data_IF_427164453695
#
_entry.id   IF_427164453695
#
_cell.length_a   1.000
_cell.length_b   1.000
_cell.length_c   1.000
_cell.angle_alpha   90.00
_cell.angle_beta   90.00
_cell.angle_gamma   90.00
#
_symmetry.space_group_name_H-M   'P 1'
#
loop_
_entity.id
_entity.type
_entity.pdbx_description
1 polymer ?
#
# COMPACT_ATOMS: atom_id res chain seq x y z
N UNK A 1 26.07 16.78 29.82
CA UNK A 1 26.96 15.93 29.75
C UNK A 1 27.99 15.76 30.47
N UNK A 2 29.00 15.24 31.28
CA UNK A 2 30.51 14.96 31.79
C UNK A 2 31.04 14.15 31.03
N UNK A 3 32.26 14.70 31.21
CA UNK A 3 33.14 13.64 30.75
C UNK A 3 33.84 12.48 31.50
N UNK A 4 32.75 12.23 32.86
CA UNK A 4 33.73 11.35 33.87
C UNK A 4 34.53 11.96 34.70
N UNK A 5 34.69 13.23 34.92
CA UNK A 5 35.93 13.80 35.42
C UNK A 5 35.28 14.58 37.28
N UNK A 6 33.97 14.51 37.03
CA UNK A 6 33.63 15.58 37.81
C UNK A 6 33.61 15.29 39.31
N UNK A 7 33.95 15.46 40.48
CA UNK A 7 34.21 15.54 41.89
C UNK A 7 33.28 15.48 42.52
N UNK A 8 32.03 16.09 42.48
CA UNK A 8 30.98 16.30 43.12
C UNK A 8 29.90 14.78 43.00
N UNK A 9 29.68 14.37 44.03
CA UNK A 9 28.61 13.24 44.14
C UNK A 9 27.72 13.59 43.11
N UNK A 10 26.88 12.80 42.18
CA UNK A 10 25.44 13.08 41.18
C UNK A 10 24.57 12.97 42.08
N UNK A 11 23.36 13.68 42.55
CA UNK A 11 22.21 13.98 43.40
C UNK A 11 21.58 12.28 42.99
N UNK A 12 20.68 11.84 43.95
CA UNK A 12 20.33 10.73 43.69
C UNK A 12 18.52 11.06 42.58
N UNK A 13 18.62 12.11 42.37
CA UNK A 13 17.38 12.30 41.09
C UNK A 13 17.62 12.96 40.38
N UNK A 14 18.87 12.37 39.58
CA UNK A 14 19.77 12.71 38.62
C UNK A 14 19.66 11.39 37.81
N UNK A 15 19.44 10.61 36.10
CA UNK A 15 19.57 9.50 36.00
C UNK A 15 20.77 9.84 35.24
N UNK A 16 21.85 8.88 36.17
CA UNK A 16 22.89 8.66 35.20
C UNK A 16 22.80 8.18 33.73
N UNK A 17 23.36 8.48 32.51
CA UNK A 17 22.85 7.80 31.52
C UNK A 17 24.59 7.15 30.77
N UNK A 18 25.28 6.55 30.94
CA UNK A 18 26.93 6.44 30.53
C UNK A 18 26.48 5.92 29.23
N UNK A 19 26.95 6.53 27.76
CA UNK A 19 27.80 6.11 26.54
C UNK A 19 28.65 5.30 26.76
N UNK A 20 29.28 5.48 27.36
CA UNK A 20 30.58 4.45 27.34
C UNK A 20 30.35 2.64 27.75
N UNK A 21 28.99 2.83 28.66
CA UNK A 21 29.27 0.89 29.01
C UNK A 21 28.29 0.67 27.55
N UNK A 22 28.75 -0.91 27.71
CA UNK A 22 27.36 -1.49 27.05
C UNK A 22 26.17 -1.82 27.45
N UNK A 23 25.47 -1.62 26.80
CA UNK A 23 23.82 -1.79 26.77
C UNK A 23 23.58 -2.87 26.62
N UNK A 24 22.89 -3.62 27.15
CA UNK A 24 21.95 -4.83 26.53
C UNK A 24 20.58 -4.71 26.09
N UNK A 25 20.63 -4.88 25.04
CA UNK A 25 19.33 -4.82 23.63
C UNK A 25 18.57 -5.93 23.28
N UNK A 26 17.82 -5.99 22.67
CA UNK A 26 16.36 -6.94 22.41
C UNK A 26 15.80 -5.85 21.85
N UNK A 27 15.79 -6.01 19.97
CA UNK A 27 15.02 -5.29 19.30
C UNK A 27 14.25 -5.92 18.31
N UNK A 28 12.62 -5.47 17.92
CA UNK A 28 12.23 -5.63 16.58
C UNK A 28 13.16 -4.84 15.51
N UNK A 29 13.43 -6.14 14.58
CA UNK A 29 13.98 -5.53 13.59
C UNK A 29 13.78 -5.67 12.26
N UNK A 30 12.40 -6.20 12.14
CA UNK A 30 11.43 -6.87 10.81
C UNK A 30 9.92 -6.93 11.71
N UNK A 31 8.90 -5.91 11.20
CA UNK A 31 7.68 -6.46 11.23
C UNK A 31 7.01 -6.07 9.91
N UNK A 32 6.22 -6.91 9.80
CA UNK A 32 5.42 -6.34 8.61
C UNK A 32 4.11 -7.39 7.74
N UNK A 33 2.88 -7.17 8.16
CA UNK A 33 1.60 -7.75 7.29
C UNK A 33 1.98 -8.58 6.03
N UNK A 34 1.56 -9.13 5.64
CA UNK A 34 1.79 -9.77 4.11
C UNK A 34 0.03 -10.69 3.98
N UNK A 35 -0.19 -10.83 3.07
CA UNK A 35 -1.24 -11.28 2.66
C UNK A 35 -0.70 -12.96 2.27
N UNK A 36 -1.59 -14.07 2.67
CA UNK A 36 -1.53 -15.45 2.47
C UNK A 36 -2.00 -15.75 1.33
N UNK A 37 -0.84 -15.97 0.09
CA UNK A 37 -1.45 -16.60 -1.04
C UNK A 37 -2.48 -17.30 -1.50
N UNK A 38 -2.55 -18.51 -0.55
CA UNK A 38 -3.42 -19.80 -0.97
C UNK A 38 -4.75 -19.38 0.09
N UNK A 39 -4.88 -18.24 0.60
CA UNK A 39 -6.36 -17.98 1.45
C UNK A 39 -6.93 -16.53 1.11
N UNK A 40 -7.72 -16.42 0.50
CA UNK A 40 -8.63 -15.32 0.53
C UNK A 40 -9.03 -14.52 1.56
N UNK A 41 -8.47 -13.25 1.63
CA UNK A 41 -7.94 -12.28 2.90
C UNK A 41 -7.58 -13.01 4.09
N UNK A 42 -6.65 -14.24 3.86
CA UNK A 42 -5.75 -14.21 4.72
C UNK A 42 -4.67 -13.66 4.74
N UNK A 43 -4.24 -13.10 6.18
CA UNK A 43 -3.07 -12.30 6.43
C UNK A 43 -2.18 -13.15 7.49
N UNK A 44 -0.91 -12.48 7.60
CA UNK A 44 0.30 -13.15 8.52
C UNK A 44 0.64 -12.05 8.47
N UNK A 45 1.71 -11.93 9.99
CA UNK A 45 2.35 -11.02 10.89
C UNK A 45 3.75 -11.47 10.58
N UNK A 46 4.29 -11.15 9.75
CA UNK A 46 6.12 -11.59 9.92
C UNK A 46 6.74 -11.11 10.80
N UNK A 47 7.49 -11.33 11.42
CA UNK A 47 8.15 -10.70 12.77
C UNK A 47 9.78 -11.46 12.84
N UNK A 48 10.44 -10.24 13.38
CA UNK A 48 12.15 -10.47 13.54
C UNK A 48 12.38 -10.08 14.63
N UNK A 49 12.83 -10.88 15.80
CA UNK A 49 13.45 -10.30 17.29
C UNK A 49 15.31 -10.33 17.03
N UNK A 50 15.63 -9.78 17.32
CA UNK A 50 17.05 -10.07 17.69
C UNK A 50 18.21 -9.61 19.03
N UNK A 51 18.30 -10.48 19.58
CA UNK A 51 19.37 -10.14 20.70
C UNK A 51 20.42 -9.66 20.69
N UNK A 52 21.11 -8.40 20.72
CA UNK A 52 22.22 -7.86 20.70
C UNK A 52 23.37 -7.95 21.99
N UNK A 53 22.55 -8.54 23.25
CA UNK A 53 23.02 -8.61 24.27
C UNK A 53 23.26 -10.24 24.68
N UNK A 54 23.11 -10.20 26.15
CA UNK A 54 23.26 -11.26 26.79
C UNK A 54 22.35 -12.14 26.97
N UNK A 55 22.23 -13.26 26.93
CA UNK A 55 20.68 -14.39 26.97
C UNK A 55 20.05 -14.20 27.49
N UNK A 56 18.71 -13.63 27.17
CA UNK A 56 17.43 -13.44 27.52
C UNK A 56 16.00 -13.92 27.28
N UNK A 57 15.45 -13.76 28.02
CA UNK A 57 13.64 -14.70 27.97
C UNK A 57 12.59 -13.25 27.13
N UNK A 58 12.57 -13.46 26.07
CA UNK A 58 12.11 -12.46 25.02
C UNK A 58 10.27 -12.67 25.36
N UNK A 59 9.23 -11.74 26.20
CA UNK A 59 7.93 -12.20 25.77
C UNK A 59 8.00 -10.83 24.82
N UNK A 60 6.99 -11.50 23.76
CA UNK A 60 6.36 -11.04 22.29
C UNK A 60 4.76 -11.08 22.68
N UNK A 61 4.36 -10.18 22.28
CA UNK A 61 2.93 -9.75 22.16
C UNK A 61 2.44 -9.38 21.00
N UNK A 62 1.74 -9.72 20.25
CA UNK A 62 0.75 -8.85 19.14
C UNK A 62 -0.21 -8.90 19.86
N UNK A 63 -0.64 -6.82 19.21
CA UNK A 63 -2.20 -6.74 19.94
C UNK A 63 -3.04 -6.19 19.06
N UNK A 64 -4.41 -6.39 19.12
CA UNK A 64 -5.03 -5.32 17.72
C UNK A 64 -6.41 -4.59 18.15
N UNK A 65 -6.93 -3.63 18.02
CA UNK A 65 -7.99 -3.45 18.33
C UNK A 65 -9.36 -4.67 19.09
N UNK A 66 -10.11 -4.20 20.09
CA UNK A 66 -10.88 -5.17 20.09
C UNK A 66 -10.62 -5.91 21.16
N UNK A 67 -9.06 -6.01 21.86
CA UNK A 67 -8.38 -7.05 22.51
C UNK A 67 -8.06 -7.96 22.09
N UNK A 68 -7.88 -8.48 20.77
CA UNK A 68 -7.38 -9.51 20.12
C UNK A 68 -5.64 -9.47 20.03
N UNK A 69 -5.34 -10.92 20.74
CA UNK A 69 -4.28 -10.62 21.50
C UNK A 69 -3.63 -12.14 20.63
N UNK A 70 -2.41 -12.51 20.41
CA UNK A 70 -1.08 -13.14 20.17
C UNK A 70 0.32 -13.38 21.27
N UNK A 71 0.56 -14.34 22.20
CA UNK A 71 1.74 -14.06 22.14
C UNK A 71 2.33 -15.68 22.70
N UNK A 72 3.70 -14.78 22.90
CA UNK A 72 5.06 -16.18 22.95
C UNK A 72 5.99 -15.73 23.06
N UNK A 73 6.65 -16.44 24.22
CA UNK A 73 7.82 -16.65 25.13
C UNK A 73 8.68 -17.35 24.11
N UNK A 74 10.52 -16.80 23.57
CA UNK A 74 11.66 -17.35 23.72
C UNK A 74 12.96 -16.83 23.89
N UNK A 75 13.64 -17.81 24.84
CA UNK A 75 15.05 -17.79 24.97
C UNK A 75 15.72 -17.25 23.64
N UNK A 76 16.69 -16.22 24.27
CA UNK A 76 17.68 -15.77 22.69
C UNK A 76 18.59 -15.93 23.24
N UNK A 77 19.64 -16.65 22.61
CA UNK A 77 20.79 -16.55 23.03
C UNK A 77 21.98 -14.84 22.31
N UNK A 78 23.02 -14.82 22.80
CA UNK A 78 23.44 -13.51 22.47
C UNK A 78 23.92 -13.89 20.69
N UNK A 79 23.30 -12.66 19.83
CA UNK A 79 23.27 -13.19 18.44
C UNK A 79 22.47 -13.26 17.88
N UNK A 80 21.58 -13.96 18.59
CA UNK A 80 20.62 -14.71 17.87
C UNK A 80 19.27 -13.94 17.77
N UNK A 81 18.69 -14.74 16.64
CA UNK A 81 17.61 -14.01 15.74
C UNK A 81 16.25 -15.03 15.29
N UNK A 82 15.49 -14.28 16.19
CA UNK A 82 14.05 -15.03 16.40
C UNK A 82 13.33 -14.46 15.00
N UNK A 83 12.47 -15.71 14.35
CA UNK A 83 11.52 -15.18 13.57
C UNK A 83 10.49 -16.11 13.49
N UNK A 84 9.29 -15.33 12.91
CA UNK A 84 8.07 -15.81 13.01
C UNK A 84 6.76 -15.31 12.19
N UNK A 85 6.30 -16.60 11.45
CA UNK A 85 4.60 -15.78 11.11
C UNK A 85 3.51 -16.17 11.69
N UNK A 86 2.72 -15.10 12.45
CA UNK A 86 1.65 -15.19 13.16
C UNK A 86 0.70 -15.33 12.19
N UNK A 87 -0.05 -16.21 12.37
CA UNK A 87 -1.77 -16.45 11.23
C UNK A 87 -2.58 -15.21 12.47
N UNK A 88 -3.14 -14.14 11.16
CA UNK A 88 -4.13 -12.82 11.20
C UNK A 88 -5.28 -13.27 11.08
N UNK A 89 -5.47 -14.25 10.55
CA UNK A 89 -6.97 -14.61 9.97
C UNK A 89 -8.11 -14.76 10.73
N UNK A 90 -8.05 -14.71 12.12
CA UNK A 90 -8.57 -14.57 13.41
C UNK A 90 -9.06 -12.57 13.59
N UNK A 91 -8.25 -12.34 13.28
CA UNK A 91 -8.32 -10.38 13.57
C UNK A 91 -9.17 -9.78 12.62
N UNK A 92 -9.96 -9.24 12.84
CA UNK A 92 -11.22 -8.08 12.36
C UNK A 92 -10.82 -6.96 11.64
N UNK A 93 -9.35 -6.84 12.05
CA UNK A 93 -8.61 -5.33 10.67
C UNK A 93 -8.28 -4.28 12.28
N UNK A 94 -7.30 -3.74 11.45
CA UNK A 94 -6.96 -2.40 12.24
C UNK A 94 -5.59 -1.94 12.38
N UNK A 95 -5.04 -1.75 13.65
CA UNK A 95 -3.49 -1.39 13.38
C UNK A 95 -3.16 -2.77 14.46
N UNK A 96 -2.14 -3.10 14.14
CA UNK A 96 -1.56 -3.99 14.82
C UNK A 96 -0.26 -3.86 15.53
N UNK A 97 -0.34 -3.83 16.64
CA UNK A 97 1.23 -3.88 17.75
C UNK A 97 1.63 -4.52 18.11
N UNK A 98 3.08 -5.32 17.53
CA UNK A 98 4.05 -5.69 18.44
C UNK A 98 4.88 -5.12 19.26
N UNK A 99 4.81 -5.84 19.99
CA UNK A 99 5.34 -5.49 21.74
C UNK A 99 6.09 -6.59 21.53
N UNK A 100 7.84 -6.61 22.36
CA UNK A 100 8.54 -7.24 22.71
C UNK A 100 9.10 -6.86 24.50
N UNK A 101 9.23 -7.59 25.21
CA UNK A 101 9.99 -6.98 26.90
C UNK A 101 10.82 -8.15 27.06
N UNK A 102 11.81 -7.33 26.79
CA UNK A 102 13.11 -8.28 27.73
C UNK A 102 13.43 -7.76 28.95
N UNK A 103 14.49 -8.30 29.94
CA UNK A 103 14.95 -7.79 31.13
C UNK A 103 15.93 -7.09 30.70
N UNK A 104 16.48 -5.88 31.41
CA UNK A 104 17.52 -4.98 31.02
C UNK A 104 18.04 -4.58 29.59
N UNK A 105 17.15 -4.65 29.00
CA UNK A 105 16.71 -3.74 27.68
C UNK A 105 16.75 -2.13 27.29
N UNK A 106 17.70 -1.84 26.79
CA UNK A 106 18.34 -0.30 26.86
C UNK A 106 17.31 0.56 25.68
N UNK A 107 16.84 0.22 25.03
CA UNK A 107 16.08 0.76 23.85
C UNK A 107 14.81 0.71 23.53
N UNK A 108 14.01 1.33 24.26
CA UNK A 108 12.47 1.20 24.47
C UNK A 108 11.85 1.74 22.80
N UNK A 109 12.89 2.36 22.01
CA UNK A 109 12.32 2.90 20.41
C UNK A 109 12.08 1.26 19.37
N UNK A 110 12.88 0.52 19.85
CA UNK A 110 13.00 -1.11 18.92
C UNK A 110 11.51 -2.05 20.08
N UNK A 111 11.08 -1.94 20.89
CA UNK A 111 10.35 -2.74 21.85
C UNK A 111 8.84 -2.87 20.98
N UNK A 112 8.85 -1.45 20.30
CA UNK A 112 7.41 -1.64 19.48
C UNK A 112 7.54 -1.18 17.74
N UNK A 113 6.87 -2.31 17.57
CA UNK A 113 6.51 -2.29 15.89
C UNK A 113 4.62 -2.33 15.95
N UNK A 114 4.65 -1.27 14.30
CA UNK A 114 2.86 -1.09 13.95
C UNK A 114 2.84 -1.43 12.65
N UNK A 115 1.51 -2.11 12.34
CA UNK A 115 1.34 -2.40 11.06
C UNK A 115 0.01 -2.32 10.82
N UNK A 116 -0.73 -2.15 9.60
CA UNK A 116 -1.84 -2.57 9.20
C UNK A 116 -2.62 -3.23 8.41
N UNK A 117 -3.57 -4.32 9.20
CA UNK A 117 -4.16 -4.94 8.70
C UNK A 117 -5.30 -4.92 7.78
N UNK A 118 -5.52 -4.65 7.00
CA UNK A 118 -6.97 -4.35 6.03
C UNK A 118 -8.07 -5.01 7.03
N UNK A 119 -9.29 -4.08 7.02
CA UNK A 119 -10.26 -4.46 7.97
C UNK A 119 -11.43 -5.55 6.59
N UNK A 120 -11.43 -6.76 7.53
CA UNK A 120 -12.53 -7.86 6.97
C UNK A 120 -13.31 -7.60 7.03
N UNK A 121 -14.24 -6.58 6.06
CA UNK A 121 -15.89 -5.91 5.68
C UNK A 121 -16.10 -6.53 4.78
N UNK A 122 -17.23 -7.23 4.87
CA UNK A 122 -18.18 -7.56 3.31
C UNK A 122 -17.90 -6.10 2.71
N UNK A 123 -18.27 -6.86 1.63
CA UNK A 123 -17.73 -5.91 0.22
C UNK A 123 -19.40 -6.03 -0.18
N UNK A 124 -19.98 -4.35 -0.32
CA UNK A 124 -21.13 -4.15 -0.91
C UNK A 124 -21.03 -4.20 -2.41
N UNK A 125 -21.61 -5.26 -2.83
CA UNK A 125 -21.53 -5.33 -4.61
C UNK A 125 -23.06 -5.18 -5.18
N UNK A 126 -22.94 -4.36 -6.40
CA UNK A 126 -23.74 -4.26 -6.79
C UNK A 126 -23.57 -4.78 -8.09
N UNK A 127 -24.38 -6.26 -8.19
CA UNK A 127 -24.53 -6.90 -9.38
C UNK A 127 -25.83 -5.95 -10.06
N UNK A 128 -25.60 -6.12 -11.44
CA UNK A 128 -26.27 -5.20 -13.28
C UNK A 128 -26.23 -6.36 -13.92
N UNK A 129 -27.77 -7.13 -13.56
CA UNK A 129 -28.29 -7.90 -14.63
C UNK A 129 -29.24 -8.19 -14.87
N UNK A 130 -29.53 -8.87 -15.92
CA UNK A 130 -31.10 -8.75 -16.20
C UNK A 130 -31.46 -10.37 -15.72
N UNK A 131 -30.39 -11.06 -15.20
CA UNK A 131 -30.59 -12.08 -14.87
C UNK A 131 -28.99 -13.17 -15.19
N UNK A 132 -28.91 -13.96 -13.72
CA UNK A 132 -27.24 -14.51 -14.44
C UNK A 132 -27.32 -15.43 -13.25
N UNK A 133 -28.27 -16.70 -13.37
CA UNK A 133 -27.91 -17.51 -12.31
C UNK A 133 -26.94 -18.03 -11.49
N UNK A 134 -25.70 -18.13 -12.71
CA UNK A 134 -24.24 -18.38 -12.21
C UNK A 134 -23.16 -17.88 -11.07
N UNK A 135 -23.73 -16.29 -11.10
CA UNK A 135 -22.96 -15.10 -10.77
C UNK A 135 -23.81 -14.66 -9.54
N UNK A 136 -25.43 -14.79 -9.27
CA UNK A 136 -26.10 -14.88 -8.67
C UNK A 136 -26.07 -15.64 -7.45
N UNK A 137 -26.20 -17.22 -7.57
CA UNK A 137 -25.62 -18.28 -6.55
C UNK A 137 -24.70 -18.09 -6.29
N UNK A 138 -23.31 -18.02 -6.88
CA UNK A 138 -21.69 -17.78 -6.40
C UNK A 138 -21.55 -16.85 -5.40
N UNK A 139 -22.04 -15.17 -6.35
CA UNK A 139 -22.32 -14.14 -4.95
C UNK A 139 -23.02 -14.00 -3.68
N UNK A 140 -24.06 -15.11 -3.67
CA UNK A 140 -25.06 -15.20 -2.27
C UNK A 140 -24.00 -16.47 -1.73
N UNK A 141 -23.19 -16.81 -2.09
CA UNK A 141 -23.24 -18.30 -0.85
C UNK A 141 -21.54 -17.26 -0.37
N UNK A 142 -20.78 -16.51 -0.96
CA UNK A 142 -19.59 -15.59 -0.29
C UNK A 142 -20.06 -14.86 0.72
N UNK A 143 -19.62 -15.22 1.98
CA UNK A 143 -19.66 -14.56 2.95
C UNK A 143 -19.07 -13.81 3.46
N UNK A 144 -18.33 -13.03 2.41
CA UNK A 144 -17.38 -11.59 2.33
C UNK A 144 -18.37 -10.71 1.67
N UNK A 145 -19.43 -11.13 0.66
CA UNK A 145 -20.19 -10.36 -0.18
C UNK A 145 -21.58 -9.85 0.45
N UNK A 146 -22.10 -9.19 0.29
CA UNK A 146 -23.05 -7.79 0.68
C UNK A 146 -23.75 -7.26 -0.34
N UNK A 147 -24.40 -8.84 -1.39
CA UNK A 147 -24.89 -8.58 -2.66
C UNK A 147 -26.63 -7.81 -2.66
N UNK A 148 -26.57 -6.98 -3.93
CA UNK A 148 -27.56 -6.13 -4.14
C UNK A 148 -27.37 -6.61 -5.89
N UNK A 149 -29.21 -6.32 -6.12
CA UNK A 149 -29.36 -6.97 -7.85
C UNK A 149 -30.26 -5.81 -8.09
N UNK A 150 -29.86 -5.56 -9.08
CA UNK A 150 -30.94 -4.43 -9.99
C UNK A 150 -30.78 -4.68 -11.54
N UNK A 151 -31.74 -4.20 -12.39
CA UNK A 151 -31.48 -4.15 -13.76
C UNK A 151 -30.87 -3.16 -14.02
N UNK A 152 -29.95 -3.80 -15.56
CA UNK A 152 -29.64 -2.14 -15.99
C UNK A 152 -30.01 -1.03 -16.51
N UNK A 153 -31.37 -0.65 -16.52
CA UNK A 153 -32.43 0.00 -16.58
C UNK A 153 -32.45 1.04 -15.61
N UNK A 154 -32.30 -0.01 -14.36
CA UNK A 154 -32.12 1.27 -13.09
C UNK A 154 -30.51 1.36 -12.12
N UNK A 155 -30.17 0.92 -13.30
CA UNK A 155 -27.93 1.57 -12.51
C UNK A 155 -28.25 3.20 -12.22
N UNK A 156 -28.19 2.99 -11.59
CA UNK A 156 -27.35 4.56 -10.89
C UNK A 156 -25.53 4.40 -10.54
N UNK A 157 -25.47 5.44 -10.47
CA UNK A 157 -23.79 5.14 -9.63
C UNK A 157 -24.04 5.89 -8.00
N UNK A 158 -23.51 4.72 -7.04
CA UNK A 158 -23.60 5.50 -6.05
C UNK A 158 -22.28 4.99 -5.15
N UNK A 159 -22.17 6.26 -4.10
CA UNK A 159 -20.88 5.97 -3.18
C UNK A 159 -20.91 5.01 -1.88
N UNK A 160 -22.32 4.00 -1.53
CA UNK A 160 -22.35 3.49 -0.70
C UNK A 160 -22.23 1.97 -1.28
N UNK A 161 -21.75 1.80 -2.67
CA UNK A 161 -21.31 0.33 -3.14
C UNK A 161 -20.15 0.17 -3.13
N UNK A 162 -18.94 -0.68 -2.71
CA UNK A 162 -17.73 -0.86 -3.21
C UNK A 162 -16.94 -1.32 -4.21
N UNK A 163 -18.46 -2.28 -4.85
CA UNK A 163 -17.92 -2.74 -6.31
C UNK A 163 -18.94 -3.28 -7.17
N UNK A 164 -18.66 -3.03 -8.79
CA UNK A 164 -20.04 -3.27 -9.43
C UNK A 164 -19.50 -4.75 -10.29
N UNK A 165 -20.42 -5.29 -10.56
CA UNK A 165 -20.07 -6.53 -11.48
C UNK A 165 -21.91 -6.07 -12.59
N UNK A 166 -20.83 -5.94 -13.83
CA UNK A 166 -21.53 -5.70 -14.86
C UNK A 166 -21.53 -7.32 -16.27
N UNK A 167 -23.12 -7.70 -15.89
CA UNK A 167 -23.58 -8.51 -16.83
C UNK A 167 -23.95 -8.00 -17.92
N UNK A 168 -23.32 -8.32 -18.70
CA UNK A 168 -23.79 -7.70 -20.65
C UNK A 168 -23.88 -6.15 -20.94
N UNK A 169 -23.27 -5.06 -19.94
CA UNK A 169 -23.98 -3.56 -19.06
C UNK A 169 -22.49 -3.19 -19.16
N UNK A 170 -22.48 -1.88 -19.88
CA UNK A 170 -21.72 -0.52 -18.92
C UNK A 170 -21.89 0.27 -19.18
N UNK A 171 -21.83 1.35 -17.93
CA UNK A 171 -21.99 2.20 -18.08
C UNK A 171 -21.14 3.37 -18.60
N UNK A 172 -22.49 5.04 -19.44
CA UNK A 172 -21.72 5.97 -20.34
C UNK A 172 -20.39 6.23 -20.04
N UNK A 173 -19.96 6.28 -18.65
CA UNK A 173 -18.66 6.93 -18.19
C UNK A 173 -17.98 5.76 -17.11
N UNK A 174 -16.61 5.48 -17.40
CA UNK A 174 -16.16 4.69 -16.45
C UNK A 174 -16.53 4.74 -14.87
N UNK A 175 -16.86 3.36 -14.10
CA UNK A 175 -17.02 3.70 -12.81
C UNK A 175 -16.63 4.05 -11.86
N UNK A 176 -16.93 5.02 -11.12
CA UNK A 176 -15.88 5.64 -10.13
C UNK A 176 -15.92 3.85 -8.84
N UNK A 177 -16.27 3.04 -8.79
CA UNK A 177 -15.70 2.77 -7.83
C UNK A 177 -15.15 1.05 -8.82
N UNK A 178 -14.54 0.35 -7.89
CA UNK A 178 -13.88 -0.71 -9.04
C UNK A 178 -14.89 -1.53 -9.36
N UNK A 179 -14.51 -2.74 -10.57
CA UNK A 179 -15.76 -2.98 -11.72
C UNK A 179 -15.33 -4.24 -12.52
N UNK A 180 -16.14 -5.41 -12.34
CA UNK A 180 -16.14 -6.41 -13.05
C UNK A 180 -16.68 -6.00 -14.15
N UNK A 181 -16.36 -6.39 -15.50
CA UNK A 181 -17.25 -6.61 -16.69
C UNK A 181 -17.35 -7.73 -17.92
N UNK A 182 -18.58 -8.85 -17.73
CA UNK A 182 -18.69 -9.69 -18.52
C UNK A 182 -19.29 -8.97 -19.90
N UNK A 183 -18.50 -9.78 -21.27
CA UNK A 183 -19.13 -9.11 -22.46
C UNK A 183 -18.23 -8.07 -22.85
N UNK A 184 -18.59 -7.40 -23.91
CA UNK A 184 -18.13 -6.40 -24.25
C UNK A 184 -19.05 -4.86 -24.79
N UNK A 185 -19.73 -5.06 -23.82
CA UNK A 185 -21.04 -3.99 -23.84
C UNK A 185 -20.85 -2.65 -24.53
N UNK A 186 -21.32 -1.96 -25.50
CA UNK A 186 -21.14 -0.55 -26.24
C UNK A 186 -20.69 0.60 -25.50
N UNK A 187 -19.58 1.16 -24.64
CA UNK A 187 -19.29 2.23 -23.92
C UNK A 187 -18.24 2.81 -24.46
N UNK A 188 -18.43 4.11 -24.51
CA UNK A 188 -16.82 4.97 -25.74
C UNK A 188 -15.66 4.62 -24.99
N UNK A 189 -15.29 4.03 -23.34
CA UNK A 189 -14.57 4.03 -22.84
C UNK A 189 -13.82 3.21 -22.60
N UNK A 190 -14.32 1.75 -23.07
CA UNK A 190 -14.44 0.61 -23.39
C UNK A 190 -13.38 -0.10 -24.48
N UNK A 191 -13.37 1.23 -25.71
CA UNK A 191 -12.47 0.77 -26.97
C UNK A 191 -13.17 0.02 -27.59
N UNK A 192 -14.43 -0.74 -27.34
CA UNK A 192 -14.36 -1.78 -28.18
C UNK A 192 -14.24 -1.98 -29.57
N UNK A 193 -13.97 -2.76 -30.19
CA UNK A 193 -13.81 -2.62 -32.06
C UNK A 193 -15.22 -3.45 -32.96
N UNK A 194 -15.95 -3.17 -33.76
CA UNK A 194 -16.66 -3.74 -34.13
C UNK A 194 -16.55 -5.47 -34.18
N UNK A 195 -15.27 -6.20 -34.54
CA UNK A 195 -15.27 -7.48 -34.63
C UNK A 195 -15.20 -8.03 -33.50
N UNK A 196 -16.06 -9.55 -33.77
CA UNK A 196 -16.35 -10.96 -33.10
C UNK A 196 -14.98 -11.71 -33.19
N UNK A 197 -15.08 -12.29 -32.51
CA UNK A 197 -13.59 -14.00 -32.86
C UNK A 197 -14.52 -14.55 -32.40
N UNK A 198 -14.78 -15.66 -33.49
CA UNK A 198 -15.20 -17.08 -33.27
C UNK A 198 -14.73 -17.94 -32.34
N UNK A 199 -15.09 -18.59 -31.63
CA UNK A 199 -14.05 -19.62 -31.21
C UNK A 199 -12.83 -19.79 -30.86
N UNK A 200 -12.21 -18.13 -29.39
CA UNK A 200 -10.79 -18.04 -29.79
C UNK A 200 -10.99 -19.26 -28.49
N UNK A 201 -9.27 -19.34 -28.56
CA UNK A 201 -8.68 -20.29 -27.74
C UNK A 201 -8.06 -19.34 -26.98
N UNK A 202 -7.41 -19.86 -25.50
CA UNK A 202 -6.99 -18.90 -24.83
C UNK A 202 -5.25 -19.55 -24.58
N UNK A 203 -4.43 -18.91 -25.23
CA UNK A 203 -2.97 -19.57 -25.25
C UNK A 203 -2.06 -18.83 -24.20
N UNK A 204 -2.31 -17.76 -24.02
CA UNK A 204 -1.67 -16.77 -22.98
C UNK A 204 -2.54 -16.58 -21.52
N UNK A 205 -2.06 -16.76 -20.33
CA UNK A 205 -2.47 -15.82 -19.30
C UNK A 205 -1.20 -15.45 -18.18
N UNK A 206 -1.57 -14.45 -17.69
CA UNK A 206 -0.49 -13.96 -16.57
C UNK A 206 -0.65 -14.62 -14.90
N UNK A 207 0.19 -15.54 -15.46
CA UNK A 207 0.33 -16.61 -13.56
C UNK A 207 0.26 -15.22 -12.64
N UNK A 208 1.03 -14.46 -12.77
CA UNK A 208 1.65 -13.53 -11.42
C UNK A 208 0.23 -12.44 -11.38
N UNK A 209 -0.44 -11.80 -11.85
CA UNK A 209 -1.53 -11.24 -12.00
C UNK A 209 -2.23 -11.23 -10.76
N UNK A 210 -2.58 -10.56 -9.79
CA UNK A 210 -3.47 -10.86 -8.31
C UNK A 210 -4.65 -12.13 -8.63
N UNK A 211 -5.25 -11.54 -9.97
CA UNK A 211 -6.89 -12.18 -10.37
C UNK A 211 -7.06 -13.72 -10.79
N UNK A 212 -5.40 -14.02 -11.21
CA UNK A 212 -5.08 -15.37 -11.97
C UNK A 212 -4.90 -16.26 -10.90
N UNK A 213 -4.50 -16.26 -9.58
CA UNK A 213 -3.92 -16.95 -8.77
C UNK A 213 -4.97 -17.63 -8.43
N UNK A 214 -4.61 -19.35 -8.57
CA UNK A 214 -4.61 -20.75 -8.92
C UNK A 214 -6.03 -20.84 -9.69
N UNK A 215 -5.92 -19.77 -10.68
CA UNK A 215 -7.15 -19.90 -11.63
C UNK A 215 -6.28 -20.82 -13.05
N UNK A 216 -7.05 -21.90 -13.38
CA UNK A 216 -6.80 -22.49 -14.66
C UNK A 216 -7.43 -22.55 -15.13
N UNK A 217 -7.57 -21.28 -17.03
CA UNK A 217 -8.60 -21.19 -17.69
C UNK A 217 -8.13 -22.18 -18.67
N UNK A 218 -6.97 -22.98 -19.11
CA UNK A 218 -6.60 -23.84 -20.31
C UNK A 218 -8.33 -24.76 -20.82
N UNK A 219 -8.74 -25.29 -20.41
CA UNK A 219 -9.97 -25.78 -20.60
C UNK A 219 -10.87 -24.92 -20.91
N UNK A 220 -11.06 -23.80 -20.96
CA UNK A 220 -12.02 -22.99 -21.17
C UNK A 220 -12.18 -22.79 -22.26
N UNK A 221 -13.94 -23.16 -23.07
CA UNK A 221 -14.49 -23.34 -24.31
C UNK A 221 -15.34 -21.84 -24.44
N UNK A 222 -14.31 -21.14 -25.31
CA UNK A 222 -15.45 -19.80 -25.16
C UNK A 222 -15.88 -20.01 -27.19
N UNK A 223 -17.05 -19.68 -26.73
CA UNK A 223 -17.93 -19.53 -28.33
C UNK A 223 -17.85 -18.32 -29.53
N UNK A 224 -17.58 -17.23 -28.83
CA UNK A 224 -17.19 -16.08 -29.12
C UNK A 224 -16.90 -14.71 -27.99
N UNK A 225 -15.53 -14.42 -28.80
CA UNK A 225 -15.42 -12.88 -27.93
C UNK A 225 -15.10 -11.61 -28.60
N UNK A 226 -15.49 -10.31 -28.03
CA UNK A 226 -15.43 -9.27 -28.74
C UNK A 226 -13.88 -9.07 -29.01
N UNK A 227 -13.33 -8.17 -30.21
CA UNK A 227 -12.04 -7.38 -30.47
C UNK A 227 -12.17 -6.11 -30.10
N UNK A 228 -10.93 -5.98 -29.16
CA UNK A 228 -10.89 -4.75 -28.27
C UNK A 228 -9.15 -4.48 -28.12
N UNK A 229 -9.32 -2.85 -28.61
CA UNK A 229 -8.39 -2.51 -28.28
C UNK A 229 -7.38 -2.18 -26.80
N UNK A 230 -6.46 -3.18 -26.79
CA UNK A 230 -5.99 -3.27 -25.19
C UNK A 230 -5.01 -2.09 -24.93
N UNK A 231 -4.67 -1.15 -26.13
CA UNK A 231 -3.94 0.03 -25.71
C UNK A 231 -3.61 0.79 -24.50
N UNK A 232 -2.64 0.56 -23.65
CA UNK A 232 -2.57 0.84 -22.28
C UNK A 232 -3.80 0.30 -20.92
N UNK A 233 -3.89 -1.01 -21.68
CA UNK A 233 -4.68 -1.92 -20.42
C UNK A 233 -3.69 -3.38 -20.41
N UNK A 234 -3.68 -3.39 -19.14
CA UNK A 234 -2.99 -4.82 -19.07
C UNK A 234 -3.89 -5.79 -19.28
N UNK A 235 -3.06 -6.80 -20.21
CA UNK A 235 -3.88 -7.70 -20.85
C UNK A 235 -3.65 -9.33 -19.72
N UNK A 236 -4.36 -10.07 -19.12
CA UNK A 236 -4.08 -10.76 -18.13
C UNK A 236 -4.25 -12.16 -19.12
N UNK A 237 -5.01 -12.11 -19.96
CA UNK A 237 -5.26 -13.32 -20.38
C UNK A 237 -5.81 -13.59 -21.72
N UNK A 238 -5.26 -13.89 -22.96
CA UNK A 238 -5.15 -13.41 -24.41
C UNK A 238 -5.18 -14.67 -25.41
N UNK A 239 -6.19 -14.76 -26.30
CA UNK A 239 -6.09 -15.71 -28.08
C UNK A 239 -4.80 -15.25 -28.69
N UNK A 240 -4.68 -15.90 -29.49
CA UNK A 240 -3.41 -15.19 -30.69
C UNK A 240 -4.92 -14.12 -31.42
N UNK A 241 -5.60 -13.79 -31.66
CA UNK A 241 -6.37 -12.82 -32.32
C UNK A 241 -6.99 -11.49 -31.44
N UNK A 242 -7.07 -12.28 -29.67
CA UNK A 242 -7.64 -10.94 -29.18
C UNK A 242 -7.43 -11.01 -27.87
N UNK A 243 -7.37 -9.86 -26.88
CA UNK A 243 -7.34 -10.12 -25.61
C UNK A 243 -8.62 -11.00 -24.93
N UNK A 244 -8.62 -10.84 -24.20
CA UNK A 244 -9.63 -12.45 -23.25
C UNK A 244 -10.18 -11.60 -21.93
N UNK A 245 -9.15 -11.42 -20.96
CA UNK A 245 -9.20 -10.45 -19.85
C UNK A 245 -8.62 -9.16 -19.93
N UNK A 246 -8.57 -8.65 -19.15
CA UNK A 246 -8.37 -7.25 -19.24
C UNK A 246 -8.21 -6.37 -18.28
N UNK A 247 -7.34 -5.79 -17.18
CA UNK A 247 -6.94 -5.08 -16.13
C UNK A 247 -6.96 -3.45 -16.40
N UNK A 248 -7.71 -2.81 -15.96
CA UNK A 248 -7.13 -1.52 -15.71
C UNK A 248 -6.60 -1.02 -14.15
N UNK A 249 -5.95 -0.36 -13.70
CA UNK A 249 -5.50 0.13 -12.16
C UNK A 249 -6.12 1.52 -12.08
N UNK A 250 -6.63 2.17 -13.12
CA UNK A 250 -7.16 4.30 -12.82
C UNK A 250 -7.79 4.62 -14.40
N UNK A 251 -9.08 4.23 -13.45
CA UNK A 251 -10.16 3.70 -12.87
C UNK A 251 -9.56 1.99 -12.80
N UNK A 252 -10.15 1.57 -11.59
CA UNK A 252 -9.87 -0.06 -11.41
C UNK A 252 -10.86 -0.86 -11.93
N UNK A 253 -11.13 -1.82 -12.52
CA UNK A 253 -11.61 -2.85 -13.68
C UNK A 253 -11.13 -3.87 -14.25
N UNK A 254 -11.98 -5.09 -14.46
CA UNK A 254 -11.53 -6.21 -15.11
C UNK A 254 -12.96 -6.30 -16.16
N UNK A 255 -12.05 -7.13 -16.99
CA UNK A 255 -13.42 -7.11 -18.02
C UNK A 255 -13.07 -8.52 -18.83
N UNK A 256 -13.48 -9.19 -19.00
CA UNK A 256 -13.74 -10.32 -20.07
C UNK A 256 -14.09 -9.91 -21.05
N UNK A 257 -13.73 -10.15 -22.36
CA UNK A 257 -14.64 -9.33 -23.70
C UNK A 257 -15.32 -10.91 -24.43
N UNK A 258 -15.68 -11.37 -23.45
CA UNK A 258 -16.85 -12.41 -23.48
C UNK A 258 -17.42 -12.42 -22.71
N UNK A 259 -19.02 -12.96 -22.79
CA UNK A 259 -20.06 -12.56 -21.63
C UNK A 259 -20.11 -14.30 -21.18
N UNK A 260 -20.79 -14.84 -20.26
CA UNK A 260 -20.79 -16.17 -19.44
C UNK A 260 -21.67 -17.14 -20.23
N UNK A 261 -22.34 -16.43 -20.86
CA UNK A 261 -23.16 -17.52 -21.25
C UNK A 261 -22.82 -17.75 -22.99
N UNK A 262 -21.62 -17.11 -23.20
CA UNK A 262 -20.82 -17.02 -24.16
C UNK A 262 -19.21 -18.15 -24.10
N UNK A 263 -19.72 -18.78 -23.22
CA UNK A 263 -18.77 -20.03 -22.64
C UNK A 263 -19.22 -20.86 -21.48
N UNK A 264 -18.36 -21.81 -21.54
CA UNK A 264 -18.20 -22.86 -20.13
C UNK A 264 -17.70 -22.55 -18.81
N UNK A 265 -17.33 -20.77 -18.96
CA UNK A 265 -16.19 -20.73 -17.81
C UNK A 265 -16.70 -21.02 -16.47
N UNK A 266 -18.30 -20.61 -16.14
CA UNK A 266 -18.67 -20.32 -15.12
C UNK A 266 -19.22 -21.94 -14.42
N UNK A 267 -18.65 -22.84 -15.48
CA UNK A 267 -19.19 -24.27 -14.90
C UNK A 267 -17.21 -24.97 -14.01
N UNK A 268 -16.30 -24.00 -14.80
CA UNK A 268 -15.07 -24.82 -14.38
C UNK A 268 -14.49 -24.17 -12.47
N UNK A 269 -13.82 -25.37 -12.20
CA UNK A 269 -12.99 -25.02 -10.75
C UNK A 269 -12.66 -23.41 -10.64
N UNK A 270 -11.90 -23.10 -11.76
CA UNK A 270 -11.12 -21.70 -11.58
C UNK A 270 -12.45 -20.68 -11.24
N UNK A 271 -13.53 -20.60 -12.17
CA UNK A 271 -14.35 -19.59 -11.83
C UNK A 271 -14.63 -19.05 -10.58
N UNK A 272 -15.35 -19.68 -9.54
CA UNK A 272 -15.28 -18.94 -8.27
C UNK A 272 -14.02 -18.27 -7.89
N UNK A 273 -13.33 -18.95 -7.87
CA UNK A 273 -11.48 -18.62 -7.63
C UNK A 273 -11.33 -17.17 -8.51
N UNK A 274 -11.58 -17.21 -9.63
CA UNK A 274 -11.47 -15.88 -10.33
C UNK A 274 -12.44 -15.10 -9.58
N UNK A 275 -13.27 -14.96 -9.36
CA UNK A 275 -14.73 -14.30 -8.87
C UNK A 275 -13.91 -13.71 -7.38
N UNK A 276 -13.86 -14.40 -6.63
CA UNK A 276 -12.79 -13.92 -5.29
C UNK A 276 -11.81 -13.40 -5.30
N UNK A 277 -10.75 -13.54 -6.62
CA UNK A 277 -9.49 -13.32 -6.67
C UNK A 277 -9.47 -11.16 -7.33
N UNK A 278 -10.85 -11.99 -8.17
CA UNK A 278 -11.10 -10.23 -8.71
C UNK A 278 -11.65 -9.37 -7.10
N UNK A 279 -12.75 -9.60 -6.70
CA UNK A 279 -13.28 -8.73 -5.50
C UNK A 279 -12.48 -8.46 -3.88
N UNK A 280 -10.85 -9.40 -3.82
CA UNK A 280 -10.01 -9.30 -3.27
C UNK A 280 -9.18 -8.23 -3.99
N UNK A 281 -8.99 -8.68 -5.35
CA UNK A 281 -8.19 -6.98 -6.16
C UNK A 281 -9.10 -5.73 -5.97
N UNK A 282 -10.33 -6.13 -5.47
CA UNK A 282 -11.26 -4.67 -5.96
C UNK A 282 -11.25 -4.07 -4.28
N UNK A 283 -10.81 -4.99 -3.14
CA UNK A 283 -11.22 -5.01 -1.97
C UNK A 283 -9.46 -4.01 -1.29
N UNK A 284 -8.58 -4.86 -1.65
CA UNK A 284 -6.82 -4.85 -1.49
C UNK A 284 -7.06 -3.19 -0.85
N UNK A 285 -7.47 -3.00 0.36
CA UNK A 285 -6.91 -1.49 0.91
C UNK A 285 -5.14 -2.18 1.18
N UNK A 286 -4.95 -0.91 0.45
CA UNK A 286 -3.12 -0.62 1.01
C UNK A 286 -2.50 -1.13 2.28
N UNK A 287 -1.98 -1.94 2.36
CA UNK A 287 -0.68 -2.27 3.18
C UNK A 287 -0.01 -0.98 3.99
N UNK A 288 0.24 -0.73 4.76
CA UNK A 288 0.93 0.53 5.30
C UNK A 288 1.96 0.91 4.87
N UNK A 289 1.90 1.84 4.48
CA UNK A 289 3.57 2.68 3.75
C UNK A 289 4.21 2.17 5.34
N UNK A 290 5.55 1.69 4.82
CA UNK A 290 6.70 1.67 6.11
C UNK A 290 7.59 3.02 6.12
N UNK A 291 8.18 3.10 6.92
CA UNK A 291 8.99 4.34 7.22
C UNK A 291 9.71 4.16 8.33
N UNK A 292 10.90 5.14 8.59
CA UNK A 292 11.29 5.00 9.92
C UNK A 292 11.15 6.22 10.76
N UNK A 293 10.87 6.56 11.77
CA UNK A 293 10.86 7.49 12.74
C UNK A 293 12.14 8.60 12.07
N UNK A 294 11.51 9.74 11.94
CA UNK A 294 11.77 11.38 11.36
C UNK A 294 10.71 11.58 10.80
N UNK A 295 11.56 12.03 9.87
CA UNK A 295 10.35 13.09 8.37
C UNK A 295 10.04 11.90 7.69
N UNK A 296 8.61 12.14 7.31
CA UNK A 296 7.77 10.84 6.60
C UNK A 296 7.34 11.37 5.91
N UNK A 297 7.84 11.04 4.14
CA UNK A 297 7.12 11.39 2.60
C UNK A 297 5.55 10.53 2.61
N UNK A 298 4.44 10.85 2.46
CA UNK A 298 3.36 9.96 2.24
C UNK A 298 3.50 10.68 0.73
N UNK A 299 2.42 9.68 -0.32
CA UNK A 299 2.67 10.36 -1.73
C UNK A 299 0.82 10.31 -1.84
N UNK A 300 0.56 11.43 -1.13
CA UNK A 300 -1.17 11.52 -1.17
C UNK A 300 -0.90 13.93 -0.77
N UNK A 301 -1.40 13.95 -2.18
CA UNK A 301 -0.91 15.69 -1.86
C UNK A 301 -2.20 15.88 -1.04
N UNK A 302 -2.27 17.31 -0.13
CA UNK A 302 -3.42 18.36 0.32
C UNK A 302 -3.63 16.99 1.39
N UNK A 303 -2.96 16.24 1.88
CA UNK A 303 -4.01 15.36 2.60
C UNK A 303 -3.58 15.86 4.73
N UNK A 304 -5.07 15.37 4.99
CA UNK A 304 -4.74 15.69 6.33
C UNK A 304 -3.96 14.16 7.16
N UNK A 305 -3.25 14.17 7.96
CA UNK A 305 -2.32 13.28 8.84
C UNK A 305 -3.27 13.08 10.51
N UNK A 306 -3.23 11.78 10.49
CA UNK A 306 -4.24 11.34 12.42
C UNK A 306 -3.30 10.35 12.66
N UNK A 307 -2.99 9.79 13.95
CA UNK A 307 -2.49 8.92 14.46
C UNK A 307 -3.97 7.90 14.38
N UNK A 308 -3.51 6.61 14.55
CA UNK A 308 -4.61 5.44 14.84
C UNK A 308 -5.81 6.02 15.22
N UNK A 309 -5.23 6.80 16.53
CA UNK A 309 -6.03 6.89 17.60
C UNK A 309 -7.25 8.09 17.39
N UNK A 310 -6.49 8.81 15.94
CA UNK A 310 -7.76 9.74 15.58
C UNK A 310 -6.76 11.45 15.79
N UNK A 311 -5.88 11.21 16.86
CA UNK A 311 -5.05 12.37 17.18
C UNK A 311 -4.49 12.93 15.82
N UNK A 312 -4.81 14.40 15.58
CA UNK A 312 -4.13 15.46 14.18
C UNK A 312 -2.58 15.21 14.64
N UNK A 313 -1.96 15.04 13.43
CA UNK A 313 -0.43 15.47 13.25
C UNK A 313 -0.16 16.52 12.41
N UNK A 314 0.64 17.55 12.67
CA UNK A 314 1.17 18.44 11.83
C UNK A 314 1.74 18.25 10.83
N UNK A 315 1.25 18.80 8.99
CA UNK A 315 1.55 18.37 8.02
C UNK A 315 1.68 19.27 6.99
N UNK A 316 2.66 19.18 6.74
CA UNK A 316 3.25 20.23 4.86
C UNK A 316 3.25 19.48 4.04
N UNK A 317 2.93 20.42 3.11
CA UNK A 317 2.87 19.78 1.78
C UNK A 317 4.60 20.32 0.44
N UNK A 318 4.42 19.18 -0.22
CA UNK A 318 6.03 19.70 -1.30
C UNK A 318 5.64 18.85 -2.48
N UNK A 319 5.67 19.41 -3.15
CA UNK A 319 5.80 19.07 -4.59
C UNK A 319 4.17 17.75 -4.72
N UNK A 320 3.76 17.74 -4.50
CA UNK A 320 2.60 16.86 -4.36
C UNK A 320 2.85 15.87 -3.92
N UNK A 321 3.17 15.77 -2.26
CA UNK A 321 3.03 14.56 -0.93
C UNK A 321 2.51 15.42 0.09
N UNK A 322 2.58 14.77 0.72
CA UNK A 322 2.30 15.12 2.35
C UNK A 322 3.39 14.89 2.97
N UNK A 323 3.84 15.81 3.62
CA UNK A 323 4.85 14.88 4.75
C UNK A 323 4.62 15.78 6.45
N UNK A 324 5.13 14.66 7.26
CA UNK A 324 4.98 14.93 8.70
C UNK A 324 6.25 14.50 9.28
N UNK A 325 5.94 14.75 10.90
CA UNK A 325 7.34 14.25 11.31
C UNK A 325 7.09 13.68 12.31
N UNK A 326 7.26 12.20 12.71
CA UNK A 326 7.23 10.84 13.66
C UNK A 326 8.46 10.78 14.50
N UNK A 327 8.45 11.06 15.87
CA UNK A 327 9.56 10.66 16.55
C UNK A 327 9.26 9.52 17.20
N UNK A 328 8.73 8.94 16.75
CA UNK A 328 8.38 7.73 17.78
C UNK A 328 7.59 6.41 17.23
N UNK A 329 8.06 5.57 16.79
CA UNK A 329 7.37 4.56 16.38
C UNK A 329 5.61 4.75 16.65
N UNK A 330 4.53 4.59 15.32
CA UNK A 330 3.32 5.02 15.22
C UNK A 330 2.63 4.58 14.01
N UNK A 331 1.62 4.73 14.16
CA UNK A 331 0.67 3.96 13.28
C UNK A 331 -0.27 5.25 12.97
N UNK A 332 -0.02 5.63 11.70
CA UNK A 332 -0.84 7.05 10.80
C UNK A 332 -1.29 6.60 9.59
N UNK A 333 -2.35 7.59 9.20
CA UNK A 333 -3.19 7.98 8.18
C UNK A 333 -3.34 8.85 7.86
N UNK A 334 -3.41 9.01 6.15
CA UNK A 334 -3.34 9.93 5.86
C UNK A 334 -4.67 10.19 4.88
N UNK A 335 -5.26 11.04 5.12
CA UNK A 335 -6.49 11.35 4.35
C UNK A 335 -7.23 12.76 3.53
N UNK A 336 -7.17 12.05 1.96
CA UNK A 336 -7.93 13.65 0.80
C UNK A 336 -8.54 12.68 0.04
N UNK A 337 -9.86 13.37 0.50
CA UNK A 337 -11.45 12.95 -0.01
C UNK A 337 -11.44 11.91 0.94
N UNK A 338 -11.66 10.55 -0.86
CA UNK A 338 -12.14 9.26 -0.58
C UNK A 338 -10.58 8.67 -0.30
N UNK A 339 -9.55 9.23 -0.51
CA UNK A 339 -8.69 8.47 -0.64
C UNK A 339 -7.85 8.13 0.80
N UNK A 340 -7.20 7.15 1.13
CA UNK A 340 -6.82 7.36 2.48
C UNK A 340 -5.31 6.23 2.39
N UNK A 341 -4.49 6.80 2.85
CA UNK A 341 -2.91 5.83 3.54
C UNK A 341 -2.60 5.69 4.45
N UNK A 342 -2.26 4.76 5.45
CA UNK A 342 -1.86 3.70 5.99
C UNK A 342 -0.36 4.09 5.95
N UNK A 343 0.11 4.50 7.12
CA UNK A 343 2.11 4.94 7.19
C UNK A 343 2.38 4.33 8.60
N UNK A 344 3.03 2.92 8.65
CA UNK A 344 3.40 2.91 9.87
C UNK A 344 4.70 3.43 10.03
N UNK A 345 5.50 3.84 10.78
CA UNK A 345 6.45 4.15 11.36
C UNK A 345 7.17 3.36 12.65
N UNK A 346 8.28 2.83 12.20
CA UNK A 346 8.47 1.48 12.67
C UNK A 346 10.50 1.80 12.75
N UNK A 347 11.22 1.69 13.77
CA UNK A 347 12.64 1.50 14.09
C UNK A 347 13.04 0.49 13.13
N UNK A 348 12.57 -0.81 13.37
CA UNK A 348 12.15 -2.05 12.64
C UNK A 348 13.62 -2.25 11.74
N UNK A 349 15.02 -1.55 12.36
CA UNK A 349 16.27 -2.16 11.51
C UNK A 349 17.46 -2.48 12.72
N UNK A 350 18.10 -3.76 12.18
CA UNK A 350 19.34 -4.41 12.71
C UNK A 350 20.56 -3.31 13.13
N UNK A 351 20.54 -2.32 11.64
CA UNK A 351 21.81 -1.31 12.43
C UNK A 351 20.88 -0.27 13.31
N UNK A 352 19.99 0.21 13.96
CA UNK A 352 19.66 0.83 15.02
C UNK A 352 19.36 -0.10 15.92
N UNK A 353 19.51 -1.20 15.94
CA UNK A 353 18.98 -2.02 17.31
C UNK A 353 20.74 -2.35 17.88
N UNK A 354 21.25 -2.39 17.23
CA UNK A 354 22.61 -3.01 17.79
C UNK A 354 23.41 -1.46 18.29
N UNK A 355 22.75 -1.19 19.61
CA UNK A 355 22.94 0.06 20.11
C UNK A 355 24.73 0.29 20.64
N UNK A 356 25.21 -0.92 20.41
CA UNK A 356 26.89 -0.71 20.85
C UNK A 356 27.60 -0.40 19.26
N UNK A 357 26.88 -1.33 18.21
CA UNK A 357 27.79 -0.66 17.03
C UNK A 357 27.04 0.06 15.95
N UNK A 358 25.93 1.16 16.14
CA UNK A 358 25.18 1.87 16.14
C UNK A 358 26.11 2.67 15.80
N UNK A 359 26.61 3.10 14.66
CA UNK A 359 27.04 4.42 14.13
C UNK A 359 26.27 5.30 13.77
N UNK A 360 26.09 6.75 14.16
CA UNK A 360 25.76 7.73 13.33
C UNK A 360 26.39 7.83 12.25
N UNK A 361 26.03 7.86 11.12
CA UNK A 361 26.78 7.94 9.62
C UNK A 361 26.60 9.80 10.03
N UNK A 362 27.94 10.30 10.09
CA UNK A 362 27.47 11.49 9.90
C UNK A 362 27.20 11.85 8.49
N UNK A 363 26.58 12.40 7.81
CA UNK A 363 25.31 12.38 7.01
C UNK A 363 25.94 14.35 6.54
N UNK A 364 27.05 13.98 6.49
CA UNK A 364 27.33 15.88 6.28
C UNK A 364 27.54 15.70 5.27
N UNK A 365 27.42 14.86 4.16
CA UNK A 365 26.51 14.72 2.98
C UNK A 365 26.08 15.58 2.39
N UNK A 366 24.97 15.25 3.49
CA UNK A 366 23.61 16.04 3.63
C UNK A 366 23.66 17.57 3.84
N UNK A 367 23.95 17.93 4.95
CA UNK A 367 24.60 19.45 5.55
C UNK A 367 25.50 20.25 4.69
N UNK A 368 26.20 19.38 3.51
CA UNK A 368 27.50 19.94 3.40
C UNK A 368 27.57 19.37 1.51
N UNK A 369 26.42 20.02 0.67
CA UNK A 369 26.45 19.67 -0.96
C UNK A 369 25.39 20.25 -1.49
N UNK A 370 24.10 20.99 -1.26
CA UNK A 370 23.29 21.30 -2.10
C UNK A 370 22.75 22.85 -1.93
N UNK A 371 23.77 23.26 -0.98
CA UNK A 371 23.43 24.95 -1.24
C UNK A 371 24.67 25.65 -1.84
N UNK A 372 25.73 25.49 -3.14
CA UNK A 372 26.36 26.21 -3.52
C UNK A 372 25.86 26.59 -5.11
N UNK A 373 24.64 25.32 -5.60
CA UNK A 373 24.71 26.13 -6.78
C UNK A 373 22.71 26.77 -6.51
N UNK A 374 22.47 27.23 -5.70
CA UNK A 374 21.76 27.71 -5.57
C UNK A 374 21.68 29.35 -4.79
N UNK A 375 22.69 29.41 -4.41
CA UNK A 375 23.31 30.65 -3.94
C UNK A 375 23.41 31.57 -5.23
N UNK A 376 23.30 32.31 -5.42
CA UNK A 376 23.46 33.72 -6.04
C UNK A 376 23.37 33.51 -7.80
N UNK A 377 22.98 32.72 -8.30
CA UNK A 377 22.57 32.47 -9.90
C UNK A 377 21.67 33.63 -9.81
N UNK A 378 20.59 34.35 -9.19
CA UNK A 378 20.05 35.65 -9.29
C UNK A 378 20.48 37.11 -9.64
N UNK A 379 21.63 36.65 -8.73
CA UNK A 379 22.10 37.69 -8.39
C UNK A 379 23.12 38.56 -9.54
N UNK A 380 23.85 37.21 -10.38
CA UNK A 380 24.61 37.48 -11.64
C UNK A 380 23.16 37.56 -12.94
N UNK A 381 21.97 37.20 -12.74
CA UNK A 381 20.91 37.63 -13.26
C UNK A 381 20.63 38.94 -13.54
N UNK A 382 20.28 39.58 -11.88
CA UNK A 382 20.29 41.02 -11.62
C UNK A 382 21.36 42.26 -12.40
N UNK A 383 22.63 41.31 -12.12
CA UNK A 383 24.13 42.27 -12.34
C UNK A 383 23.55 42.15 -14.19
N UNK A 384 23.68 41.35 -14.55
CA UNK A 384 23.18 41.17 -16.34
C UNK A 384 21.95 42.31 -16.41
N UNK A 385 20.94 42.72 -15.85
CA UNK A 385 19.76 43.13 -16.17
C UNK A 385 20.37 44.72 -15.89
N UNK A 386 21.11 45.00 -14.88
CA UNK A 386 21.67 46.39 -14.83
C UNK A 386 22.46 46.86 -16.00
N UNK A 387 23.78 45.68 -16.51
CA UNK A 387 24.25 45.87 -17.33
C UNK A 387 23.65 46.25 -18.90
N UNK A 388 22.57 45.93 -19.19
CA UNK A 388 21.76 45.86 -20.24
C UNK A 388 21.05 47.18 -20.28
N UNK A 389 20.53 47.45 -19.05
CA UNK A 389 19.75 48.96 -18.59
C UNK A 389 21.20 49.74 -18.94
N UNK A 390 22.46 49.86 -18.05
CA UNK A 390 23.28 50.73 -18.61
C UNK A 390 23.47 50.98 -20.27
N UNK A 391 23.64 49.91 -20.73
CA UNK A 391 23.82 49.93 -22.33
C UNK A 391 22.65 50.84 -23.13
N UNK A 392 21.64 50.11 -22.56
CA UNK A 392 20.44 50.79 -23.31
C UNK A 392 20.13 52.51 -23.41
N UNK A 393 20.79 52.67 -21.77
CA UNK A 393 20.79 53.99 -21.62
C UNK A 393 21.89 54.69 -22.35
N UNK A 394 23.19 54.45 -22.22
CA UNK A 394 24.29 54.89 -23.24
C UNK A 394 23.63 54.54 -24.76
N UNK A 395 23.44 53.94 -25.09
CA UNK A 395 22.57 54.31 -26.31
C UNK A 395 21.82 55.06 -26.92
N UNK A 396 20.59 55.15 -26.26
CA UNK A 396 19.75 55.92 -25.87
C UNK A 396 20.77 57.71 -26.07
N UNK A 397 21.32 57.86 -25.35
CA UNK A 397 21.83 58.85 -25.17
C UNK A 397 22.86 59.42 -25.91
N UNK A 398 23.45 58.42 -26.80
CA UNK A 398 24.08 58.66 -27.92
C UNK A 398 23.39 58.38 -29.28
N UNK A 399 22.38 58.87 -29.43
CA UNK A 399 21.17 58.62 -30.85
C UNK A 399 21.73 57.83 -31.34
N UNK A 400 22.01 56.25 -30.97
CA UNK A 400 22.09 55.46 -31.85
C UNK A 400 21.59 54.25 -31.59
N UNK A 401 20.49 54.62 -32.61
CA UNK A 401 19.24 53.36 -32.54
C UNK A 401 19.82 52.35 -33.15
N UNK A 402 19.55 51.52 -32.48
CA UNK A 402 19.57 49.90 -33.53
C UNK A 402 17.77 49.81 -33.90
#
# INVERSE_FOLDING_TARGET
VSDGVALHGVPSFVRRVSVFERAENVGITAFEIRSIPSTPLGYEAYLEVQNYGNPAEVAITLSAPGGQRLSRSVRLAKGEIFKDAFDLSRFTGGGIRATIQSKDDALPLDDVAFAYLPIKRKTRTLLVTRGNNNLETLLKLDNYVELLKIDPSNYRESSNIDAYIFDRFAPSTPPSRPALIFGAPNAGWLRTSNGIVQKPEITTWSEDHPIMQFVSVHDVSIERAAQIDATNLTVVAASKQTPLILASEKPRWVMLTFDLDSSDFAFHVGFPVFIENVLAWFSREQLALRRSPGVVEVPLANAQVRTIDGKTVPASQQLGKTIFEAAEPGLYVATQGENRVHVAVNLANRSFSDVNQSVFKDDRAAAGQRYWLRRELWFYMLLGAVVLIGVEWFTYHRRITL
#
